data_IF_887084572773
#
_entry.id   IF_887084572773
#
_cell.length_a   1.000
_cell.length_b   1.000
_cell.length_c   1.000
_cell.angle_alpha   90.00
_cell.angle_beta   90.00
_cell.angle_gamma   90.00
#
_symmetry.space_group_name_H-M   'P 1'
#
loop_
_entity.id
_entity.type
_entity.pdbx_description
1 polymer ?
#
# COMPACT_ATOMS: atom_id res chain seq x y z
N UNK A 1 -4.10 8.74 11.57
CA UNK A 1 -4.13 9.24 11.03
C UNK A 1 -3.65 7.93 10.56
N UNK A 2 -2.93 7.39 10.33
CA UNK A 2 -2.49 6.81 9.87
C UNK A 2 -1.61 6.29 9.90
N UNK A 3 -0.61 6.27 9.69
CA UNK A 3 0.02 5.72 9.22
C UNK A 3 0.61 5.93 9.60
N UNK A 4 0.65 5.63 9.37
CA UNK A 4 1.73 5.93 9.84
C UNK A 4 3.03 4.94 9.33
N UNK A 5 2.41 3.40 9.04
CA UNK A 5 3.43 2.62 8.14
C UNK A 5 4.56 3.23 7.33
N UNK A 6 3.99 3.87 6.78
CA UNK A 6 4.79 5.11 5.59
C UNK A 6 5.08 6.26 6.14
N UNK A 7 4.77 7.31 7.28
CA UNK A 7 4.91 8.15 7.57
C UNK A 7 6.24 8.60 8.35
N UNK A 8 6.65 7.32 8.97
CA UNK A 8 7.94 7.88 9.54
C UNK A 8 8.83 7.55 8.65
N UNK A 9 10.07 8.63 8.42
CA UNK A 9 10.89 8.88 7.90
C UNK A 9 12.19 7.72 8.46
N UNK A 10 12.27 8.30 9.95
CA UNK A 10 13.30 8.02 10.77
C UNK A 10 13.71 6.38 10.71
N UNK A 11 12.80 5.22 10.76
CA UNK A 11 13.04 3.81 10.96
C UNK A 11 12.73 3.78 9.53
N UNK A 12 12.73 4.63 8.42
CA UNK A 12 12.15 4.01 6.95
C UNK A 12 13.25 2.37 6.50
N UNK A 13 14.51 3.17 6.66
CA UNK A 13 15.09 1.67 6.19
C UNK A 13 15.40 0.41 6.47
N UNK A 14 15.05 0.36 7.63
CA UNK A 14 14.88 -0.63 8.18
C UNK A 14 12.99 -1.44 7.83
N UNK A 15 12.07 -0.56 8.01
CA UNK A 15 10.69 -0.90 7.84
C UNK A 15 10.27 -1.37 6.46
N UNK A 16 11.09 -0.29 5.81
CA UNK A 16 10.92 -0.46 4.39
C UNK A 16 11.27 -2.00 3.80
N UNK A 17 12.35 -2.08 3.97
CA UNK A 17 12.81 -3.84 3.84
C UNK A 17 11.71 -4.95 4.20
N UNK A 18 11.55 -4.89 5.53
CA UNK A 18 10.48 -5.72 5.78
C UNK A 18 8.89 -5.41 5.33
N UNK A 19 8.66 -3.92 4.78
CA UNK A 19 7.25 -4.00 4.14
C UNK A 19 7.65 -4.49 3.04
N UNK A 20 8.63 -3.99 2.08
CA UNK A 20 8.77 -4.86 0.99
C UNK A 20 8.43 -6.47 0.74
N UNK A 21 8.77 -7.16 1.62
CA UNK A 21 8.54 -8.47 1.95
C UNK A 21 7.32 -8.61 2.22
N UNK A 22 6.54 -7.52 3.05
CA UNK A 22 4.95 -8.36 3.60
C UNK A 22 4.34 -7.99 2.26
N UNK A 23 4.69 -6.62 1.18
CA UNK A 23 3.79 -6.72 0.04
C UNK A 23 4.25 -7.57 -1.11
N UNK A 24 5.43 -8.29 -0.87
CA UNK A 24 5.59 -9.59 -1.72
C UNK A 24 4.43 -10.64 -1.69
N UNK A 25 3.70 -10.62 -0.15
CA UNK A 25 2.89 -11.69 -0.12
C UNK A 25 1.64 -11.71 -0.74
N UNK A 26 1.11 -10.05 -0.94
CA UNK A 26 0.03 -9.44 -1.31
C UNK A 26 -0.12 -10.23 -2.96
N UNK A 27 -1.48 -10.70 -3.29
CA UNK A 27 -1.67 -10.93 -4.54
C UNK A 27 -1.42 -9.84 -5.39
N UNK A 28 -1.21 -10.60 -6.90
CA UNK A 28 -0.57 -9.06 -7.46
C UNK A 28 -1.71 -8.09 -7.65
N UNK A 29 -2.82 -8.14 -7.58
CA UNK A 29 -3.46 -6.78 -7.36
C UNK A 29 -3.20 -5.93 -6.44
N UNK A 30 -3.60 -6.57 -5.44
CA UNK A 30 -3.23 -5.58 -4.34
C UNK A 30 -2.17 -5.24 -4.34
N UNK A 31 -0.84 -5.79 -4.95
CA UNK A 31 0.61 -5.52 -4.58
C UNK A 31 0.87 -4.12 -5.44
N UNK A 32 0.06 -4.82 -6.39
CA UNK A 32 0.18 -3.38 -7.72
C UNK A 32 -0.32 -1.84 -7.06
N UNK A 33 -1.58 -2.09 -6.39
CA UNK A 33 -1.96 -0.68 -6.32
C UNK A 33 -1.29 -0.05 -4.59
N UNK A 34 -0.59 -1.49 -3.88
CA UNK A 34 0.22 0.10 -3.10
C UNK A 34 1.51 0.05 -3.62
N UNK A 35 2.03 -0.66 -4.65
CA UNK A 35 3.02 -0.08 -4.69
C UNK A 35 3.27 1.36 -5.40
N UNK A 36 2.02 1.29 -6.42
CA UNK A 36 1.51 2.73 -6.93
C UNK A 36 1.44 3.79 -5.75
N UNK A 37 0.80 3.59 -4.94
CA UNK A 37 0.11 4.49 -4.07
C UNK A 37 1.32 5.26 -3.46
N UNK A 38 2.97 3.88 -3.51
CA UNK A 38 4.06 4.36 -2.54
C UNK A 38 4.51 5.47 -3.53
N UNK A 39 4.39 5.48 -4.94
CA UNK A 39 4.85 6.39 -5.71
C UNK A 39 4.21 7.57 -5.88
N UNK A 40 3.83 8.09 -4.92
CA UNK A 40 2.45 8.61 -4.82
C UNK A 40 1.71 8.98 -5.47
N UNK A 41 1.30 7.94 -6.36
CA UNK A 41 0.00 8.56 -7.33
C UNK A 41 -1.34 8.59 -6.70
N UNK A 42 -2.01 9.65 -7.20
CA UNK A 42 -3.78 9.39 -6.49
C UNK A 42 -4.65 8.51 -6.29
N UNK A 43 -5.36 8.32 -5.71
CA UNK A 43 -6.41 7.39 -5.83
C UNK A 43 -6.80 7.37 -7.23
N UNK A 44 -6.85 8.21 -8.17
CA UNK A 44 -7.77 8.31 -8.95
C UNK A 44 -6.83 8.06 -10.53
N UNK A 45 -5.51 7.88 -10.13
CA UNK A 45 -4.52 7.72 -11.39
C UNK A 45 -4.24 5.88 -10.54
N UNK A 46 -4.67 5.61 -9.61
CA UNK A 46 -4.29 4.39 -9.37
C UNK A 46 -5.59 3.81 -10.00
N UNK A 47 -6.73 3.75 -10.13
CA UNK A 47 -7.72 3.43 -10.39
C UNK A 47 -8.12 3.30 -11.97
N UNK A 48 -7.30 4.33 -12.36
CA UNK A 48 -7.55 4.38 -13.97
C UNK A 48 -6.39 3.09 -14.54
N UNK A 49 -4.90 3.23 -13.42
CA UNK A 49 -4.27 2.19 -14.23
C UNK A 49 -4.40 0.40 -13.86
N UNK A 50 -5.37 0.19 -12.93
CA UNK A 50 -5.76 -0.69 -12.22
C UNK A 50 -7.52 -1.30 -12.85
N UNK A 51 -8.21 -0.40 -13.18
CA UNK A 51 -9.32 -0.92 -13.85
C UNK A 51 -10.62 -0.72 -12.72
N UNK A 52 -9.98 0.20 -11.55
CA UNK A 52 -11.69 0.32 -10.46
C UNK A 52 -11.23 2.08 -10.20
N UNK A 53 -12.62 2.17 -9.45
CA UNK A 53 -12.88 3.43 -9.07
C UNK A 53 -11.78 4.13 -7.80
N UNK A 54 -11.70 5.11 -7.92
CA UNK A 54 -11.12 5.89 -6.77
C UNK A 54 -11.79 5.57 -5.37
N UNK A 55 -12.72 5.43 -5.33
CA UNK A 55 -13.53 4.85 -3.92
C UNK A 55 -13.04 3.52 -3.99
N UNK A 56 -13.06 2.35 -4.81
CA UNK A 56 -12.58 0.74 -4.28
C UNK A 56 -11.08 0.84 -4.31
N UNK A 57 -10.35 1.90 -4.58
CA UNK A 57 -8.95 2.00 -4.45
C UNK A 57 -8.70 2.28 -2.81
N UNK A 58 -9.32 3.52 -2.12
CA UNK A 58 -9.43 3.58 -0.88
C UNK A 58 -9.74 2.60 -0.04
N UNK A 59 -10.79 1.66 -0.36
CA UNK A 59 -11.31 0.45 0.30
C UNK A 59 -10.19 -0.38 0.35
N UNK A 60 -9.64 -0.72 -0.70
CA UNK A 60 -8.54 -2.12 -0.99
C UNK A 60 -7.15 -1.26 0.03
N UNK A 61 -6.74 -0.31 -0.22
CA UNK A 61 -5.49 0.06 0.24
C UNK A 61 -6.30 0.18 2.24
N UNK A 62 -7.17 0.62 2.47
CA UNK A 62 -6.79 0.40 3.95
C UNK A 62 -6.89 -1.22 4.35
N UNK A 63 -7.66 -1.96 3.56
CA UNK A 63 -7.80 -3.67 3.77
C UNK A 63 -6.74 -3.99 3.78
N UNK A 64 -5.60 -3.44 2.27
CA UNK A 64 -4.43 -3.67 2.63
C UNK A 64 -2.77 -3.78 3.52
N UNK A 65 -3.07 -2.23 3.97
CA UNK A 65 -2.80 -2.12 4.93
C UNK A 65 -3.44 -2.55 6.77
N UNK A 66 -3.95 -2.98 7.06
CA UNK A 66 -4.57 -3.99 8.22
C UNK A 66 -3.53 -5.14 7.60
N UNK A 67 -3.82 -5.89 6.63
CA UNK A 67 -3.36 -7.41 5.97
C UNK A 67 -1.76 -6.89 6.56
N UNK A 68 -1.44 -5.86 5.91
CA UNK A 68 0.44 -5.53 6.26
C UNK A 68 0.43 -5.85 7.93
N UNK A 69 -0.22 -4.67 8.00
CA UNK A 69 0.26 -4.82 10.22
C UNK A 69 -0.41 -6.68 10.75
N UNK A 70 -1.48 -7.12 10.23
CA UNK A 70 -0.79 -8.58 11.00
C UNK A 70 0.20 -9.42 10.80
N UNK A 71 0.59 -9.44 9.53
CA UNK A 71 1.90 -10.29 9.15
C UNK A 71 2.94 -9.63 9.93
N UNK A 72 3.37 -10.79 10.64
CA UNK A 72 4.07 -11.02 11.43
C UNK A 72 5.60 -11.69 11.08
#
# INVERSE_FOLDING_TARGET
>A
MDIDLFDDRAEDARQIGLLRERIGRLGPFDRAIVLLWLENLSYEEIGQIVGITPGNVSVRLVRIKEQLKKMQ
#
